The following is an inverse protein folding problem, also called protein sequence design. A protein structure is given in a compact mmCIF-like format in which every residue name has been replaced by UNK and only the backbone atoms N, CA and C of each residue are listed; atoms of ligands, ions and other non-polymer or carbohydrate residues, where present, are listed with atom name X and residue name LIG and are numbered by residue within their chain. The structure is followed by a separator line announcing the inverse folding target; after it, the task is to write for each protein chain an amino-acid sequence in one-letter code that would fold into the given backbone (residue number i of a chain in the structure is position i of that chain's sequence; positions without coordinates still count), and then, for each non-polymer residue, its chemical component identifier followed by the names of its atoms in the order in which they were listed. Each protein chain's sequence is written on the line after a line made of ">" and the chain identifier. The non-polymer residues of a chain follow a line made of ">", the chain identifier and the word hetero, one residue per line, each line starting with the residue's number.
data_IF_051597134421
#
_entry.id   IF_051597134421
#
_cell.length_a   1.000
_cell.length_b   1.000
_cell.length_c   1.000
_cell.angle_alpha   90.00
_cell.angle_beta   90.00
_cell.angle_gamma   90.00
#
_symmetry.space_group_name_H-M   'P 1'
#
loop_
_entity.id
_entity.type
_entity.pdbx_description
1 polymer ?
#
# COMPACT_ATOMS: atom_id res chain seq x y z
N UNK A 1 -15.49 -10.00 19.92
CA UNK A 1 -15.13 -8.88 19.22
C UNK A 1 -16.06 -8.01 18.96
N UNK A 2 -15.99 -6.84 19.68
CA UNK A 2 -16.83 -5.60 19.22
C UNK A 2 -16.41 -4.37 18.58
N UNK A 3 -17.28 -4.16 17.51
CA UNK A 3 -16.96 -3.45 16.38
C UNK A 3 -16.79 -1.93 17.13
N UNK A 4 -15.56 -0.96 16.70
CA UNK A 4 -15.12 -0.12 17.19
C UNK A 4 -16.37 1.23 16.74
N UNK A 5 -17.46 1.47 16.98
CA UNK A 5 -18.24 2.53 16.50
C UNK A 5 -17.67 4.39 16.70
N UNK A 6 -17.29 4.07 17.65
CA UNK A 6 -16.91 5.26 18.51
C UNK A 6 -15.49 6.00 17.44
N UNK A 7 -15.12 5.39 16.49
CA UNK A 7 -13.95 5.82 15.89
C UNK A 7 -13.75 5.19 14.25
N UNK A 8 -15.37 5.49 14.37
CA UNK A 8 -15.35 4.73 12.54
C UNK A 8 -15.87 6.30 12.72
N UNK A 9 -14.52 6.63 11.08
CA UNK A 9 -14.60 7.97 10.55
C UNK A 9 -15.02 7.81 8.90
N UNK A 10 -16.31 7.56 8.40
CA UNK A 10 -16.80 7.25 7.31
C UNK A 10 -16.22 8.01 6.02
N UNK A 11 -16.56 9.49 6.61
CA UNK A 11 -16.35 10.82 5.77
C UNK A 11 -14.86 11.02 5.55
N UNK A 12 -13.85 10.68 6.63
CA UNK A 12 -12.75 10.44 6.47
C UNK A 12 -11.94 9.74 5.41
N UNK A 13 -12.56 8.63 5.70
CA UNK A 13 -11.81 7.31 4.71
C UNK A 13 -12.50 7.38 3.46
N UNK A 14 -13.33 8.37 3.10
CA UNK A 14 -14.24 8.52 1.73
C UNK A 14 -13.62 9.68 0.97
N UNK A 15 -13.42 10.66 1.75
CA UNK A 15 -12.46 11.79 1.76
C UNK A 15 -10.72 11.07 1.03
N UNK A 16 -10.03 10.52 2.06
CA UNK A 16 -8.80 9.81 1.75
C UNK A 16 -8.95 9.03 0.41
N UNK A 17 -9.67 8.14 0.30
CA UNK A 17 -9.78 7.07 -0.88
C UNK A 17 -10.40 7.97 -2.07
N UNK A 18 -11.22 9.06 -2.05
CA UNK A 18 -11.61 9.95 -3.18
C UNK A 18 -10.10 10.64 -3.77
N UNK A 19 -9.19 10.70 -2.55
CA UNK A 19 -7.70 11.15 -2.59
C UNK A 19 -6.78 10.72 -3.56
N UNK A 20 -6.67 9.39 -2.95
CA UNK A 20 -5.87 8.33 -3.48
C UNK A 20 -6.48 8.02 -4.55
N UNK A 21 -7.39 7.53 -5.26
CA UNK A 21 -8.20 7.87 -6.82
C UNK A 21 -8.06 8.47 -7.32
N UNK A 22 -7.79 9.91 -6.97
CA UNK A 22 -7.73 11.29 -8.09
C UNK A 22 -6.22 11.02 -8.35
N UNK A 23 -5.13 10.88 -7.38
CA UNK A 23 -3.68 10.74 -7.23
C UNK A 23 -3.37 9.23 -8.87
N UNK A 24 -3.94 8.52 -8.06
CA UNK A 24 -3.63 7.34 -8.74
C UNK A 24 -4.23 7.87 -10.60
N UNK A 25 -5.25 8.18 -10.76
CA UNK A 25 -6.00 8.53 -12.00
C UNK A 25 -5.05 9.61 -13.25
N UNK A 26 -4.51 10.48 -11.90
CA UNK A 26 -3.63 11.59 -12.63
C UNK A 26 -2.21 10.81 -12.92
N UNK A 27 -2.06 10.02 -12.40
CA UNK A 27 -0.74 9.21 -12.49
C UNK A 27 -1.04 8.73 -13.45
N UNK A 28 -1.72 7.80 -13.56
CA UNK A 28 -1.89 7.16 -15.31
C UNK A 28 -2.07 7.76 -16.13
N UNK A 29 -2.84 8.86 -16.35
CA UNK A 29 -3.09 10.31 -17.25
C UNK A 29 -1.85 10.84 -17.51
N UNK A 30 -1.27 10.99 -16.83
CA UNK A 30 0.33 12.03 -17.06
C UNK A 30 1.37 11.07 -17.41
N UNK A 31 1.55 10.13 -16.42
CA UNK A 31 2.79 9.38 -16.60
C UNK A 31 2.59 7.79 -17.78
N UNK A 32 1.17 7.41 -18.20
CA UNK A 32 0.93 6.40 -18.48
C UNK A 32 1.14 4.80 -17.82
N UNK A 33 1.05 4.92 -16.48
CA UNK A 33 1.95 3.92 -15.58
C UNK A 33 0.99 3.67 -14.17
N UNK A 34 1.00 2.79 -13.80
CA UNK A 34 0.42 2.05 -12.54
C UNK A 34 1.06 2.56 -11.40
N UNK A 35 0.59 3.11 -10.41
CA UNK A 35 1.02 3.71 -9.03
C UNK A 35 1.69 2.07 -7.72
N UNK A 36 2.17 1.14 -8.77
CA UNK A 36 2.46 0.01 -7.78
C UNK A 36 4.04 0.28 -6.97
N UNK A 37 3.82 0.76 -5.75
CA UNK A 37 5.28 1.00 -5.10
C UNK A 37 6.04 -0.04 -5.32
N UNK A 38 5.98 -1.69 -5.20
CA UNK A 38 6.56 -2.46 -5.57
C UNK A 38 7.28 -2.54 -6.79
N UNK A 39 6.75 -2.43 -8.00
CA UNK A 39 6.95 -1.93 -9.32
C UNK A 39 8.39 -1.06 -8.99
N UNK A 40 7.98 0.41 -8.67
CA UNK A 40 8.29 1.52 -8.51
C UNK A 40 9.94 1.54 -7.89
N UNK A 41 10.07 0.88 -6.82
CA UNK A 41 11.02 0.65 -6.02
C UNK A 41 12.00 -0.77 -7.01
N UNK A 42 11.70 -1.49 -7.00
CA UNK A 42 12.24 -2.53 -7.71
C UNK A 42 12.72 -2.44 -9.10
N UNK A 43 12.03 -1.40 -9.75
CA UNK A 43 13.13 -0.56 -11.18
C UNK A 43 13.83 0.48 -10.50
N UNK A 44 14.05 0.57 -9.68
CA UNK A 44 15.30 1.40 -8.99
C UNK A 44 16.50 0.53 -8.73
N UNK A 45 16.19 -1.00 -8.27
CA UNK A 45 17.37 -1.73 -8.14
C UNK A 45 18.58 -2.13 -8.76
N UNK A 46 17.15 -1.59 -10.48
CA UNK A 46 17.73 -1.91 -12.01
C UNK A 46 17.46 -1.05 -12.51
N UNK A 47 18.16 0.24 -12.43
CA UNK A 47 18.22 1.83 -13.37
C UNK A 47 18.28 0.90 -14.76
N UNK A 48 17.51 2.05 -15.69
CA UNK A 48 17.13 1.93 -17.10
C UNK A 48 17.42 3.87 -17.00
N UNK A 49 18.11 3.91 -18.16
CA UNK A 49 18.60 5.36 -18.24
C UNK A 49 17.24 6.14 -18.60
N UNK A 50 17.19 6.95 -18.24
CA UNK A 50 15.68 7.58 -18.46
C UNK A 50 14.10 7.42 -18.40
N UNK A 51 14.47 6.16 -17.15
CA UNK A 51 13.37 5.83 -16.10
C UNK A 51 13.32 5.75 -14.44
N UNK A 52 14.57 5.92 -14.21
CA UNK A 52 14.48 6.41 -12.89
C UNK A 52 13.91 7.70 -12.24
N UNK A 53 13.92 8.49 -13.20
CA UNK A 53 13.63 9.97 -12.27
C UNK A 53 12.45 10.12 -11.94
N UNK A 54 11.66 9.72 -12.59
CA UNK A 54 10.18 9.60 -12.29
C UNK A 54 10.04 8.98 -11.02
N UNK A 55 10.65 7.62 -11.22
CA UNK A 55 10.53 6.87 -9.78
C UNK A 55 10.90 7.72 -8.73
N UNK A 56 11.71 8.32 -8.40
CA UNK A 56 12.67 9.17 -7.55
C UNK A 56 11.74 10.05 -7.03
N UNK A 57 11.28 10.56 -8.00
CA UNK A 57 9.77 12.01 -7.61
C UNK A 57 8.85 11.06 -7.23
N UNK A 58 8.42 10.10 -7.40
CA UNK A 58 7.40 9.43 -6.41
C UNK A 58 7.57 9.31 -5.49
N UNK A 59 9.18 8.48 -5.29
CA UNK A 59 8.81 7.80 -4.38
C UNK A 59 9.56 9.06 -2.85
N UNK A 60 10.11 10.39 -3.44
CA UNK A 60 10.44 11.43 -2.93
C UNK A 60 9.33 12.38 -2.02
N UNK A 61 8.43 12.56 -3.06
CA UNK A 61 6.85 12.61 -3.06
C UNK A 61 5.83 11.86 -2.24
N UNK A 62 6.21 10.73 -2.27
CA UNK A 62 5.17 9.56 -1.01
C UNK A 62 6.36 9.89 0.26
N UNK A 63 7.45 10.40 0.30
CA UNK A 63 7.82 10.98 1.95
C UNK A 63 7.94 12.03 2.14
N UNK A 64 7.56 13.18 1.73
CA UNK A 64 7.17 14.34 1.28
C UNK A 64 6.21 14.48 2.10
N UNK A 65 4.81 13.80 1.93
CA UNK A 65 3.46 13.86 1.77
C UNK A 65 3.45 14.02 3.46
N UNK A 66 4.20 13.01 4.51
CA UNK A 66 3.55 12.99 5.99
C UNK A 66 4.09 14.12 6.34
N UNK A 67 5.46 15.04 6.13
CA UNK A 67 5.89 16.20 6.31
C UNK A 67 4.97 17.33 6.15
N UNK A 68 4.82 17.56 4.47
CA UNK A 68 3.95 18.45 4.12
C UNK A 68 2.42 18.40 4.82
N UNK A 69 2.04 17.67 5.03
CA UNK A 69 0.50 17.24 6.21
C UNK A 69 1.08 17.97 7.45
N UNK A 70 1.79 17.40 8.02
CA UNK A 70 1.87 18.04 9.47
C UNK A 70 2.65 19.40 9.64
N UNK A 71 2.44 20.07 8.35
CA UNK A 71 2.50 21.66 8.77
C UNK A 71 0.86 22.28 8.92
N UNK A 72 0.15 21.77 8.60
CA UNK A 72 -1.08 21.61 8.17
C UNK A 72 -2.15 21.12 9.21
N UNK A 73 -1.61 19.55 9.42
CA UNK A 73 -2.51 18.71 10.54
C UNK A 73 -1.94 18.31 11.68
N UNK A 74 -2.00 17.88 12.84
CA UNK A 74 -1.34 17.30 13.64
C UNK A 74 -1.17 15.18 12.70
N UNK A 75 -0.40 15.05 12.99
CA UNK A 75 -0.37 13.18 12.25
C UNK A 75 -0.84 12.85 12.97
N UNK A 76 -1.49 11.78 13.05
CA UNK A 76 -2.00 10.56 13.75
C UNK A 76 -1.18 9.92 14.96
N UNK A 77 -1.30 9.60 16.24
CA UNK A 77 0.20 9.08 16.41
C UNK A 77 0.21 7.48 16.32
N UNK A 78 0.81 6.72 15.73
CA UNK A 78 0.82 5.77 15.40
C UNK A 78 1.85 4.70 15.98
N UNK A 79 1.17 3.65 16.78
CA UNK A 79 1.90 2.95 17.79
C UNK A 79 2.54 1.55 17.43
N UNK A 80 3.07 1.04 17.19
CA UNK A 80 3.92 -0.26 16.54
C UNK A 80 4.00 -1.24 17.56
N UNK A 81 3.35 -1.88 17.95
CA UNK A 81 3.99 -2.79 19.07
C UNK A 81 4.48 -4.38 18.34
N UNK A 82 4.80 -4.38 17.62
CA UNK A 82 5.64 -5.21 17.27
C UNK A 82 7.18 -5.43 17.21
N UNK A 83 7.68 -6.35 18.07
CA UNK A 83 9.17 -6.20 18.14
C UNK A 83 9.48 -6.14 16.59
N UNK A 84 11.24 -5.66 16.50
CA UNK A 84 11.85 -5.15 15.25
C UNK A 84 12.28 -6.94 14.36
N UNK A 85 12.15 -8.00 15.11
CA UNK A 85 12.43 -9.30 14.41
C UNK A 85 11.29 -9.15 13.61
N UNK A 86 9.82 -9.34 14.19
CA UNK A 86 9.13 -9.64 13.14
C UNK A 86 8.88 -8.52 12.54
N UNK A 87 8.69 -7.42 12.31
CA UNK A 87 8.55 -5.87 11.52
C UNK A 87 9.81 -6.76 10.24
N UNK A 88 10.90 -7.24 10.33
CA UNK A 88 12.27 -7.81 9.36
C UNK A 88 11.11 -8.79 8.84
N UNK A 89 10.88 -9.99 9.36
CA UNK A 89 10.31 -10.80 9.00
C UNK A 89 9.10 -10.75 7.72
N UNK A 90 8.32 -10.23 8.72
CA UNK A 90 6.97 -9.48 7.60
C UNK A 90 7.47 -8.75 6.64
N UNK A 91 8.23 -7.98 6.59
CA UNK A 91 8.69 -7.22 5.74
C UNK A 91 9.48 -7.82 4.79
N UNK A 92 10.33 -8.83 4.35
CA UNK A 92 10.57 -9.90 3.69
C UNK A 92 9.81 -10.88 3.13
N UNK A 93 8.81 -11.56 4.22
CA UNK A 93 7.82 -12.22 3.30
C UNK A 93 6.51 -10.71 2.57
N UNK A 94 6.23 -9.91 2.61
CA UNK A 94 5.85 -9.37 2.06
C UNK A 94 6.40 -8.61 0.76
N UNK A 95 7.83 -8.49 0.75
CA UNK A 95 9.13 -8.35 -0.32
C UNK A 95 8.74 -9.37 -1.32
N UNK A 96 8.88 -10.67 -0.79
CA UNK A 96 9.14 -11.71 -1.76
C UNK A 96 7.70 -11.92 -2.06
N UNK A 97 6.57 -11.77 -1.29
CA UNK A 97 5.48 -12.10 -2.07
C UNK A 97 4.87 -10.83 -3.20
N UNK A 98 5.01 -9.75 -3.02
CA UNK A 98 5.16 -8.88 -4.38
C UNK A 98 5.96 -9.11 -5.19
N UNK A 99 6.86 -9.73 -5.15
CA UNK A 99 7.58 -9.77 -6.32
C UNK A 99 7.15 -11.53 -7.26
N UNK A 100 6.57 -12.43 -6.42
CA UNK A 100 5.98 -13.62 -7.35
C UNK A 100 4.65 -13.29 -7.41
N UNK A 101 3.59 -12.32 -7.18
CA UNK A 101 2.37 -12.10 -7.13
C UNK A 101 2.96 -10.68 -8.23
N UNK A 102 3.80 -10.50 -8.31
CA UNK A 102 3.69 -9.50 -9.49
C UNK A 102 2.88 -8.22 -9.65
N UNK A 103 3.17 -7.50 -8.64
CA UNK A 103 2.75 -6.62 -7.67
C UNK A 103 2.11 -6.59 -6.30
N UNK A 104 1.94 -5.48 -5.84
CA UNK A 104 1.80 -4.94 -4.66
C UNK A 104 0.49 -4.23 -4.20
N UNK A 105 -0.38 -4.22 -3.13
CA UNK A 105 -1.79 -3.86 -2.52
C UNK A 105 -2.06 -2.48 -3.35
N UNK A 106 -0.89 -1.62 -4.06
CA UNK A 106 -1.18 -0.36 -4.58
C UNK A 106 -1.65 -0.81 -5.80
N UNK A 107 -0.78 -1.38 -6.41
CA UNK A 107 -0.68 -2.12 -7.87
C UNK A 107 -2.40 -2.53 -8.33
N UNK A 108 -2.64 -3.49 -6.93
CA UNK A 108 -3.85 -4.37 -7.80
C UNK A 108 -4.66 -3.92 -6.84
N UNK A 109 -5.08 -3.60 -5.94
CA UNK A 109 -6.16 -3.44 -4.56
C UNK A 109 -6.19 -1.93 -4.90
N UNK A 110 -5.95 -0.78 -5.20
CA UNK A 110 -5.85 0.37 -5.75
C UNK A 110 -6.53 0.87 -7.25
N UNK A 111 -5.12 0.10 -8.17
CA UNK A 111 -5.42 0.76 -9.70
C UNK A 111 -6.11 -0.17 -10.67
N UNK A 112 -5.61 -1.79 -9.63
CA UNK A 112 -6.01 -2.94 -10.25
C UNK A 112 -7.40 -3.32 -10.42
N UNK A 113 -8.24 -2.72 -9.10
CA UNK A 113 -9.83 -3.06 -8.77
C UNK A 113 -10.45 -1.89 -9.69
N UNK A 114 -9.95 -0.96 -9.61
CA UNK A 114 -10.69 0.28 -10.42
C UNK A 114 -10.67 0.29 -12.21
N UNK A 115 -9.88 -0.49 -12.45
CA UNK A 115 -9.82 -0.98 -13.95
C UNK A 115 -10.75 -2.56 -13.84
N UNK A 116 -11.35 -3.03 -12.74
CA UNK A 116 -11.90 -4.24 -13.42
C UNK A 116 -11.25 -5.24 -12.99
N UNK A 117 -9.42 -5.58 -13.22
CA UNK A 117 -9.04 -6.28 -14.10
C UNK A 117 -9.18 -7.89 -12.97
N UNK A 118 -9.70 -9.20 -13.69
CA UNK A 118 -10.09 -10.46 -13.02
C UNK A 118 -8.44 -10.65 -12.61
N UNK A 119 -7.25 -10.53 -12.71
CA UNK A 119 -6.12 -10.96 -12.43
C UNK A 119 -5.85 -9.89 -10.91
N UNK A 120 -6.21 -8.77 -10.78
CA UNK A 120 -6.18 -7.78 -10.02
C UNK A 120 -7.30 -8.40 -8.81
N UNK A 121 -8.30 -8.73 -9.15
CA UNK A 121 -9.55 -9.27 -8.53
C UNK A 121 -9.06 -10.53 -7.40
N UNK A 122 -8.42 -11.35 -7.97
CA UNK A 122 -8.06 -12.46 -7.54
C UNK A 122 -6.75 -12.32 -6.70
N UNK A 123 -5.71 -11.71 -6.87
CA UNK A 123 -4.65 -11.29 -6.11
C UNK A 123 -5.04 -10.40 -4.76
N UNK A 124 -6.02 -9.44 -4.76
CA UNK A 124 -6.92 -9.21 -3.71
C UNK A 124 -7.13 -9.87 -3.07
N UNK A 125 -8.14 -10.62 -3.40
CA UNK A 125 -9.04 -11.70 -2.61
C UNK A 125 -8.09 -12.57 -1.76
N UNK A 126 -7.06 -12.73 -2.73
CA UNK A 126 -5.83 -13.91 -2.39
C UNK A 126 -4.97 -13.05 -0.61
N UNK A 127 -4.37 -12.41 -1.14
CA UNK A 127 -3.66 -11.56 0.08
C UNK A 127 -4.57 -11.12 1.37
N UNK A 128 -6.22 -10.66 1.61
CA UNK A 128 -6.79 -10.55 1.85
C UNK A 128 -7.23 -11.61 3.23
N UNK A 129 -7.35 -12.57 2.52
CA UNK A 129 -7.48 -14.23 2.65
C UNK A 129 -5.88 -14.58 3.44
N UNK A 130 -4.94 -14.39 3.12
CA UNK A 130 -4.11 -14.51 3.81
C UNK A 130 -3.81 -13.83 5.18
N UNK A 131 -3.95 -13.12 5.14
CA UNK A 131 -4.17 -11.97 6.10
C UNK A 131 -4.71 -11.87 6.98
N UNK A 132 -6.26 -12.58 6.88
CA UNK A 132 -7.51 -13.11 7.63
C UNK A 132 -7.01 -14.10 8.44
N UNK A 133 -6.15 -15.33 8.07
CA UNK A 133 -5.83 -16.39 8.38
C UNK A 133 -4.84 -16.16 9.01
N UNK A 134 -3.35 -15.42 8.52
CA UNK A 134 -2.61 -15.35 9.39
C UNK A 134 -2.77 -14.52 10.82
N UNK A 135 -3.64 -13.28 10.83
CA UNK A 135 -4.35 -12.93 12.05
C UNK A 135 -5.27 -13.94 12.93
N UNK A 136 -5.87 -14.54 12.49
CA UNK A 136 -6.33 -15.89 13.27
C UNK A 136 -5.35 -16.79 13.94
N UNK A 137 -4.53 -17.13 13.08
CA UNK A 137 -3.36 -18.47 13.48
C UNK A 137 -2.81 -18.30 15.03
N UNK A 138 -2.15 -16.56 14.39
CA UNK A 138 -1.90 -16.03 15.39
C UNK A 138 -2.24 -15.40 16.74
N UNK A 139 -3.44 -15.07 16.55
CA UNK A 139 -4.33 -14.66 17.86
C UNK A 139 -5.21 -16.15 18.59
N UNK A 140 -5.11 -16.80 18.06
CA UNK A 140 -6.05 -18.04 18.39
C UNK A 140 -5.50 -19.68 18.61
N UNK A 141 -4.45 -19.58 17.79
CA UNK A 141 -3.44 -20.73 17.93
C UNK A 141 -1.80 -20.92 18.50
N UNK A 142 -1.27 -19.90 17.81
CA UNK A 142 -0.18 -19.57 18.66
C UNK A 142 -0.20 -18.70 19.68
N UNK A 143 -1.17 -17.73 20.59
CA UNK A 143 -1.32 -17.35 21.77
C UNK A 143 -2.49 -18.01 22.44
#
# INVERSE_FOLDING_TARGET
>A
MTIDWVHFTPQAALAGGVLIGLAAAAFILFNGRIAGISGILGGLLRPVRGDAGWRVAFLAGLLAAPLVYGLFARLPEVTVDAGAGTLVAAGLLVGIGTRYGAGCTSGHGVCGISRMSPRSLVATAAFMFAGFVTVYLVRHVLN
#
